data_IF_057355058946
#
_entry.id   IF_057355058946
#
_cell.length_a   1.000
_cell.length_b   1.000
_cell.length_c   1.000
_cell.angle_alpha   90.00
_cell.angle_beta   90.00
_cell.angle_gamma   90.00
#
_symmetry.space_group_name_H-M   'P 1'
#
loop_
_entity.id
_entity.type
_entity.pdbx_description
1 polymer ?
#
# COMPACT_ATOMS: atom_id res chain seq x y z
N UNK A 1 -39.55 -0.29 -72.80
CA UNK A 1 -38.96 -1.56 -72.92
C UNK A 1 -37.60 -1.27 -73.16
N UNK A 2 -36.28 -1.49 -72.22
CA UNK A 2 -35.29 -1.80 -72.46
C UNK A 2 -34.28 -2.10 -71.44
N UNK A 3 -34.13 -3.32 -71.16
CA UNK A 3 -33.33 -4.04 -70.09
C UNK A 3 -31.93 -3.74 -70.80
N UNK A 4 -31.24 -3.02 -70.35
CA UNK A 4 -29.68 -3.18 -70.50
C UNK A 4 -28.97 -2.50 -69.58
N UNK A 5 -27.77 -3.19 -68.74
CA UNK A 5 -27.07 -2.42 -68.14
C UNK A 5 -26.55 -3.63 -66.32
N UNK A 6 -27.70 -4.89 -66.17
CA UNK A 6 -26.91 -5.75 -65.46
C UNK A 6 -26.41 -6.54 -66.04
N UNK A 7 -24.96 -6.25 -66.32
CA UNK A 7 -23.76 -7.06 -67.21
C UNK A 7 -23.18 -6.55 -65.65
N UNK A 8 -22.57 -7.51 -65.20
CA UNK A 8 -21.72 -8.06 -64.57
C UNK A 8 -20.06 -7.16 -64.13
N UNK A 9 -20.76 -6.38 -62.85
CA UNK A 9 -19.52 -5.93 -62.13
C UNK A 9 -19.20 -7.56 -61.61
N UNK A 10 -19.02 -8.65 -62.22
CA UNK A 10 -17.66 -9.64 -61.62
C UNK A 10 -16.92 -8.56 -60.72
N UNK A 11 -16.76 -8.88 -59.63
CA UNK A 11 -16.09 -8.13 -58.85
C UNK A 11 -14.11 -8.00 -59.19
N UNK A 12 -14.35 -7.16 -58.89
CA UNK A 12 -12.50 -6.50 -59.77
C UNK A 12 -11.20 -7.24 -59.18
N UNK A 13 -11.05 -7.87 -59.46
CA UNK A 13 -10.11 -8.67 -58.12
C UNK A 13 -8.99 -8.06 -57.73
N UNK A 14 -8.29 -7.02 -58.38
CA UNK A 14 -7.39 -6.40 -57.43
C UNK A 14 -7.74 -5.60 -56.64
N UNK A 15 -9.37 -4.94 -56.45
CA UNK A 15 -9.93 -3.95 -55.31
C UNK A 15 -10.43 -5.27 -54.47
N UNK A 16 -10.49 -6.30 -54.71
CA UNK A 16 -11.04 -8.16 -53.61
C UNK A 16 -9.36 -8.17 -52.89
N UNK A 17 -8.19 -8.14 -53.72
CA UNK A 17 -7.26 -8.18 -53.03
C UNK A 17 -6.37 -7.13 -52.29
N UNK A 18 -7.21 -5.77 -52.30
CA UNK A 18 -6.70 -4.24 -51.60
C UNK A 18 -7.18 -4.63 -50.56
N UNK A 19 -8.53 -4.89 -50.33
CA UNK A 19 -9.19 -5.15 -48.90
C UNK A 19 -8.99 -6.10 -47.77
N UNK A 20 -8.50 -7.64 -49.08
CA UNK A 20 -7.55 -8.79 -47.91
C UNK A 20 -6.71 -8.20 -47.58
N UNK A 21 -5.71 -7.44 -48.71
CA UNK A 21 -4.45 -6.89 -47.96
C UNK A 21 -4.70 -5.75 -46.72
N UNK A 22 -5.27 -4.94 -46.55
CA UNK A 22 -5.75 -4.09 -45.53
C UNK A 22 -6.01 -4.62 -44.39
N UNK A 23 -7.19 -5.36 -44.84
CA UNK A 23 -7.66 -6.33 -43.27
C UNK A 23 -6.86 -7.40 -42.66
N UNK A 24 -6.08 -7.62 -43.61
CA UNK A 24 -4.64 -8.65 -42.89
C UNK A 24 -3.82 -7.70 -41.96
N UNK A 25 -3.47 -6.58 -42.72
CA UNK A 25 -2.77 -5.65 -41.61
C UNK A 25 -3.32 -5.66 -40.44
N UNK A 26 -4.65 -5.13 -40.17
CA UNK A 26 -5.69 -4.56 -38.97
C UNK A 26 -5.26 -5.99 -37.93
N UNK A 27 -5.62 -7.00 -38.87
CA UNK A 27 -5.54 -7.86 -37.91
C UNK A 27 -4.44 -8.57 -37.27
N UNK A 28 -3.32 -8.65 -38.14
CA UNK A 28 -2.19 -8.72 -37.85
C UNK A 28 -1.69 -7.23 -36.57
N UNK A 29 -1.73 -5.97 -36.60
CA UNK A 29 -1.96 -5.25 -35.63
C UNK A 29 -2.11 -5.27 -34.50
N UNK A 30 -3.41 -5.99 -34.60
CA UNK A 30 -4.38 -6.62 -33.06
C UNK A 30 -3.51 -7.44 -32.99
N UNK A 31 -3.05 -8.73 -33.35
CA UNK A 31 -2.14 -10.19 -32.89
C UNK A 31 -1.22 -9.24 -32.56
N UNK A 32 -0.49 -8.38 -32.66
CA UNK A 32 0.86 -7.97 -32.51
C UNK A 32 0.64 -7.32 -30.74
N UNK A 33 -0.30 -6.83 -30.77
CA UNK A 33 -0.93 -6.03 -29.90
C UNK A 33 -1.52 -6.53 -28.57
N UNK A 34 -1.77 -7.81 -28.78
CA UNK A 34 -2.11 -8.77 -27.74
C UNK A 34 -1.24 -9.39 -27.32
N UNK A 35 -0.19 -10.02 -28.27
CA UNK A 35 0.95 -11.15 -28.03
C UNK A 35 1.94 -9.72 -27.00
N UNK A 36 1.99 -9.00 -27.66
CA UNK A 36 3.43 -7.63 -26.64
C UNK A 36 2.09 -7.89 -25.46
N UNK A 37 0.87 -7.49 -24.97
CA UNK A 37 0.13 -7.70 -24.26
C UNK A 37 0.60 -8.54 -23.25
N UNK A 38 0.46 -9.77 -23.56
CA UNK A 38 0.58 -11.53 -23.35
C UNK A 38 2.42 -11.15 -22.48
N UNK A 39 2.91 -11.16 -23.58
CA UNK A 39 4.48 -11.27 -23.22
C UNK A 39 4.56 -10.19 -21.79
N UNK A 40 4.04 -8.98 -21.71
CA UNK A 40 4.27 -8.29 -20.66
C UNK A 40 3.59 -8.78 -19.46
N UNK A 41 2.51 -9.20 -19.67
CA UNK A 41 1.57 -9.73 -18.05
C UNK A 41 2.85 -10.94 -17.74
N UNK A 42 2.91 -11.76 -18.36
CA UNK A 42 4.22 -13.13 -18.44
C UNK A 42 4.92 -12.20 -17.14
N UNK A 43 6.16 -11.34 -17.30
CA UNK A 43 6.92 -10.89 -17.32
C UNK A 43 6.28 -10.45 -15.76
N UNK A 44 5.28 -9.75 -15.32
CA UNK A 44 4.70 -8.95 -14.64
C UNK A 44 4.19 -9.70 -12.98
N UNK A 45 3.86 -10.97 -13.27
CA UNK A 45 2.84 -11.32 -12.42
C UNK A 45 4.02 -12.47 -11.57
N UNK A 46 3.88 -12.51 -10.33
CA UNK A 46 4.78 -13.14 -9.05
C UNK A 46 4.86 -14.75 -9.36
N UNK A 47 5.74 -15.78 -9.70
CA UNK A 47 5.59 -17.00 -9.68
C UNK A 47 4.16 -17.58 -9.36
N UNK A 48 3.95 -17.56 -8.06
CA UNK A 48 2.94 -17.92 -7.33
C UNK A 48 1.39 -17.69 -7.59
N UNK A 49 1.51 -16.61 -8.29
CA UNK A 49 0.10 -15.62 -9.08
C UNK A 49 0.10 -15.59 -10.40
N UNK A 50 0.99 -16.83 -11.26
CA UNK A 50 1.41 -16.94 -12.46
C UNK A 50 -0.06 -17.63 -13.20
N UNK A 51 -0.38 -18.39 -12.89
CA UNK A 51 -1.00 -19.67 -12.80
C UNK A 51 -2.74 -19.66 -13.80
N UNK A 52 -3.73 -18.97 -12.64
CA UNK A 52 -4.57 -18.27 -13.69
C UNK A 52 -4.31 -16.61 -14.15
N UNK A 53 -3.74 -16.06 -14.00
CA UNK A 53 -3.55 -14.67 -14.38
C UNK A 53 -2.98 -14.57 -15.96
N UNK A 54 -2.32 -15.77 -16.20
CA UNK A 54 -1.73 -15.52 -18.22
C UNK A 54 -2.44 -15.94 -18.69
N UNK A 55 -3.28 -16.92 -18.31
CA UNK A 55 -4.46 -17.69 -19.30
C UNK A 55 -5.47 -16.67 -20.02
N UNK A 56 -6.37 -15.35 -18.97
CA UNK A 56 -6.54 -14.70 -20.06
C UNK A 56 -5.84 -13.80 -21.16
N UNK A 57 -4.56 -13.46 -21.36
CA UNK A 57 -4.19 -12.87 -22.02
C UNK A 57 -3.68 -13.97 -23.96
N UNK A 58 -3.39 -15.35 -23.16
CA UNK A 58 -3.07 -15.82 -24.10
C UNK A 58 -4.27 -16.66 -24.64
N UNK A 59 -5.59 -16.60 -24.02
CA UNK A 59 -6.27 -17.37 -25.01
C UNK A 59 -6.91 -16.24 -25.23
N UNK A 60 -6.82 -15.17 -25.05
CA UNK A 60 -6.98 -13.69 -26.04
C UNK A 60 -5.70 -13.85 -27.38
N UNK A 61 -5.12 -14.32 -27.19
CA UNK A 61 -3.72 -14.30 -28.27
C UNK A 61 -4.29 -15.18 -29.26
N UNK A 62 -4.60 -16.61 -28.63
CA UNK A 62 -5.29 -17.82 -29.77
C UNK A 62 -6.43 -17.31 -30.71
N UNK A 63 -7.54 -16.72 -29.46
CA UNK A 63 -8.92 -15.84 -30.61
C UNK A 63 -8.66 -14.72 -31.43
N UNK A 64 -7.42 -13.88 -31.45
CA UNK A 64 -7.25 -13.46 -32.24
C UNK A 64 -6.19 -13.66 -33.45
N UNK A 65 -5.45 -14.99 -33.09
CA UNK A 65 -5.04 -15.83 -34.42
C UNK A 65 -6.06 -16.75 -35.30
N UNK A 66 -7.11 -17.04 -34.52
CA UNK A 66 -8.18 -17.99 -35.38
C UNK A 66 -8.67 -16.49 -36.10
N UNK A 67 -8.65 -15.33 -35.51
CA UNK A 67 -9.67 -14.24 -36.38
C UNK A 67 -8.68 -14.00 -37.56
N UNK A 68 -7.10 -14.02 -38.14
CA UNK A 68 -6.48 -14.21 -39.03
C UNK A 68 -6.76 -15.55 -39.67
N UNK A 69 -6.72 -16.33 -39.09
CA UNK A 69 -6.96 -17.82 -39.96
C UNK A 69 -8.88 -17.18 -40.71
N UNK A 70 -9.52 -16.76 -40.51
CA UNK A 70 -10.72 -16.67 -40.84
C UNK A 70 -10.94 -15.69 -41.72
N UNK A 71 -10.00 -14.05 -41.80
CA UNK A 71 -9.32 -13.17 -42.76
C UNK A 71 -9.11 -13.87 -44.45
N UNK A 72 -8.02 -14.94 -43.95
CA UNK A 72 -7.78 -15.97 -44.68
C UNK A 72 -8.70 -16.63 -45.55
N UNK A 73 -9.45 -16.65 -45.09
CA UNK A 73 -10.60 -18.25 -45.60
C UNK A 73 -11.85 -17.09 -46.57
N UNK A 74 -11.49 -15.55 -46.27
CA UNK A 74 -12.32 -14.50 -47.15
C UNK A 74 -13.65 -14.03 -46.22
N UNK A 75 -13.77 -14.43 -44.68
CA UNK A 75 -14.25 -13.93 -43.99
C UNK A 75 -14.39 -13.06 -42.74
N UNK A 76 -14.17 -11.76 -43.70
CA UNK A 76 -13.25 -10.73 -43.13
C UNK A 76 -13.85 -10.38 -41.67
N UNK A 77 -14.99 -9.66 -41.94
CA UNK A 77 -16.07 -9.12 -41.06
C UNK A 77 -15.83 -10.14 -39.55
N UNK A 78 -15.90 -11.55 -39.74
CA UNK A 78 -16.27 -12.22 -38.79
C UNK A 78 -15.14 -12.08 -37.69
N UNK A 79 -13.56 -12.79 -38.59
CA UNK A 79 -12.39 -12.26 -37.81
C UNK A 79 -12.10 -11.04 -37.33
N UNK A 80 -12.33 -10.13 -38.08
CA UNK A 80 -12.06 -8.88 -37.27
C UNK A 80 -12.67 -8.62 -36.34
N UNK A 81 -14.33 -8.97 -36.00
CA UNK A 81 -14.93 -8.60 -34.57
C UNK A 81 -14.54 -9.33 -33.58
N UNK A 82 -14.08 -11.30 -34.28
CA UNK A 82 -13.81 -11.69 -33.44
C UNK A 82 -12.41 -11.21 -32.44
N UNK A 83 -11.52 -10.43 -32.96
CA UNK A 83 -9.99 -10.10 -32.51
C UNK A 83 -10.18 -8.85 -31.67
N UNK A 84 -11.28 -7.72 -32.33
CA UNK A 84 -11.55 -6.84 -31.40
C UNK A 84 -12.41 -7.50 -29.95
N UNK A 85 -12.79 -8.32 -29.96
CA UNK A 85 -13.56 -8.97 -28.65
C UNK A 85 -12.26 -9.68 -27.57
N UNK A 86 -11.54 -9.88 -28.32
CA UNK A 86 -10.58 -10.65 -27.59
C UNK A 86 -9.99 -9.93 -27.01
N UNK A 87 -9.62 -8.13 -27.78
CA UNK A 87 -8.71 -6.98 -27.30
C UNK A 87 -9.57 -6.48 -26.19
N UNK A 88 -10.90 -6.64 -26.21
CA UNK A 88 -11.86 -5.66 -25.48
C UNK A 88 -12.00 -6.73 -24.02
N UNK A 89 -11.88 -7.43 -24.21
CA UNK A 89 -12.11 -8.46 -22.72
C UNK A 89 -10.26 -8.58 -22.17
N UNK A 90 -9.25 -8.54 -23.15
CA UNK A 90 -8.00 -8.70 -22.44
C UNK A 90 -7.38 -7.42 -21.59
N UNK A 91 -8.19 -6.09 -22.24
CA UNK A 91 -8.25 -4.86 -21.60
C UNK A 91 -9.06 -4.78 -20.47
N UNK A 92 -10.03 -5.08 -20.49
CA UNK A 92 -11.16 -5.19 -19.28
C UNK A 92 -10.21 -6.17 -17.89
N UNK A 93 -9.90 -7.35 -18.91
CA UNK A 93 -9.40 -8.36 -17.41
C UNK A 93 -7.52 -7.31 -16.99
N UNK A 94 -7.29 -6.58 -17.49
CA UNK A 94 -6.22 -5.61 -17.15
C UNK A 94 -6.73 -4.74 -16.35
N UNK A 95 -7.70 -3.82 -16.38
CA UNK A 95 -8.35 -3.20 -15.43
C UNK A 95 -8.59 -3.42 -14.14
N UNK A 96 -9.10 -5.06 -13.83
CA UNK A 96 -9.76 -5.76 -12.86
C UNK A 96 -8.48 -5.93 -12.02
N UNK A 97 -7.19 -6.23 -12.36
CA UNK A 97 -5.61 -6.56 -11.89
C UNK A 97 -4.86 -5.44 -10.92
N UNK A 98 -4.76 -4.46 -12.16
CA UNK A 98 -3.65 -3.34 -11.99
C UNK A 98 -5.41 -1.93 -11.74
N UNK A 99 -4.67 -1.07 -10.53
CA UNK A 99 -5.49 0.53 -11.08
C UNK A 99 -4.68 1.41 -12.17
N UNK A 100 -5.06 2.47 -12.62
CA UNK A 100 -4.89 3.30 -13.21
C UNK A 100 -4.53 3.20 -14.91
N UNK A 101 -4.71 2.19 -14.87
CA UNK A 101 -4.51 1.26 -16.34
C UNK A 101 -5.57 1.76 -17.56
N UNK A 102 -7.04 2.18 -16.75
CA UNK A 102 -7.77 1.96 -17.75
C UNK A 102 -8.44 3.05 -18.44
N UNK A 103 -7.88 4.24 -18.27
CA UNK A 103 -8.08 5.56 -18.93
C UNK A 103 -6.73 5.03 -20.02
N UNK A 104 -5.55 4.86 -20.13
CA UNK A 104 -4.71 4.61 -21.30
C UNK A 104 -5.33 3.13 -22.08
N UNK A 105 -5.92 2.05 -21.62
CA UNK A 105 -6.74 0.96 -22.02
C UNK A 105 -8.39 1.08 -22.57
N UNK A 106 -8.78 2.19 -22.38
CA UNK A 106 -9.66 2.38 -22.79
C UNK A 106 -9.57 3.16 -24.42
N UNK A 107 -8.50 4.63 -23.68
CA UNK A 107 -8.55 5.12 -24.96
C UNK A 107 -7.49 4.78 -26.11
N UNK A 108 -6.93 3.36 -26.37
CA UNK A 108 -6.21 2.41 -27.27
C UNK A 108 -7.64 2.44 -27.40
N UNK A 109 -8.01 1.28 -27.06
CA UNK A 109 -8.97 0.35 -27.59
C UNK A 109 -9.58 1.15 -28.64
N UNK A 110 -10.92 2.25 -27.82
CA UNK A 110 -11.61 2.99 -29.09
C UNK A 110 -11.06 3.42 -30.37
N UNK A 111 -9.50 3.81 -30.07
CA UNK A 111 -8.85 3.92 -31.51
C UNK A 111 -8.65 2.92 -32.37
N UNK A 112 -8.14 1.83 -31.70
CA UNK A 112 -8.49 0.45 -32.70
C UNK A 112 -9.66 0.18 -33.34
N UNK A 113 -10.13 0.09 -32.53
CA UNK A 113 -11.88 0.23 -33.14
C UNK A 113 -12.42 0.80 -34.60
N UNK A 114 -11.59 2.35 -33.98
CA UNK A 114 -12.26 2.94 -35.12
C UNK A 114 -11.48 3.04 -36.62
N UNK A 115 -10.05 2.81 -36.44
CA UNK A 115 -9.35 2.30 -37.37
C UNK A 115 -9.67 1.01 -38.01
N UNK A 116 -9.93 0.15 -37.34
CA UNK A 116 -10.08 -1.41 -37.49
C UNK A 116 -11.52 -1.70 -38.66
N UNK A 117 -13.00 -0.79 -38.15
CA UNK A 117 -13.93 -0.78 -38.33
C UNK A 117 -14.01 -0.03 -39.49
N UNK A 118 -13.43 0.83 -40.30
CA UNK A 118 -13.26 1.96 -41.18
C UNK A 118 -12.90 1.39 -42.06
N UNK A 119 -12.40 0.21 -42.35
CA UNK A 119 -12.02 -0.62 -43.53
C UNK A 119 -12.15 -1.63 -43.95
N UNK A 120 -13.19 -2.29 -42.79
CA UNK A 120 -13.72 -3.72 -42.79
C UNK A 120 -14.73 -3.67 -43.04
N UNK A 121 -15.67 -2.25 -42.67
CA UNK A 121 -17.38 -2.84 -42.75
C UNK A 121 -17.75 -1.91 -43.31
N UNK A 122 -19.06 -2.26 -44.11
CA UNK A 122 -20.19 -0.96 -44.74
C UNK A 122 -20.40 0.04 -44.09
N UNK A 123 -19.99 1.22 -44.84
CA UNK A 123 -20.52 2.25 -44.13
C UNK A 123 -22.08 2.58 -43.35
N UNK A 124 -22.77 1.62 -43.56
CA UNK A 124 -24.07 1.84 -42.71
C UNK A 124 -24.19 1.30 -41.38
N UNK A 125 -22.97 0.22 -41.32
CA UNK A 125 -22.56 -0.43 -39.98
C UNK A 125 -21.19 0.28 -38.79
N UNK A 126 -20.96 1.13 -39.70
CA UNK A 126 -19.44 2.05 -39.33
C UNK A 126 -20.28 2.74 -37.82
N UNK A 127 -21.10 3.15 -37.58
CA UNK A 127 -21.63 4.49 -37.01
C UNK A 127 -21.88 3.58 -35.72
N UNK A 128 -22.69 2.48 -35.98
CA UNK A 128 -23.40 1.74 -34.93
C UNK A 128 -22.23 1.24 -33.86
N UNK A 129 -21.26 0.26 -34.82
CA UNK A 129 -20.00 0.08 -34.00
C UNK A 129 -19.07 0.53 -33.43
N UNK A 130 -18.66 2.06 -33.81
CA UNK A 130 -18.08 3.33 -33.34
C UNK A 130 -18.64 3.63 -31.63
N UNK A 131 -19.90 4.34 -32.28
CA UNK A 131 -20.78 4.04 -31.14
C UNK A 131 -20.37 3.38 -29.92
N UNK A 132 -20.92 1.76 -30.38
CA UNK A 132 -20.33 0.86 -29.16
C UNK A 132 -19.18 0.92 -28.13
N UNK A 133 -18.09 0.99 -29.76
CA UNK A 133 -16.89 1.22 -29.02
C UNK A 133 -16.80 2.21 -28.09
N UNK A 134 -17.07 3.23 -28.23
CA UNK A 134 -17.04 4.74 -27.21
C UNK A 134 -17.94 4.16 -25.71
N UNK A 135 -19.04 3.55 -25.74
CA UNK A 135 -19.74 3.12 -24.71
C UNK A 135 -18.57 2.00 -23.78
N UNK A 136 -18.80 1.27 -24.78
CA UNK A 136 -17.58 -0.13 -24.29
C UNK A 136 -16.24 0.22 -23.28
N UNK A 137 -15.26 1.52 -24.19
CA UNK A 137 -14.58 2.40 -24.04
C UNK A 137 -14.98 3.03 -22.07
N UNK A 138 -15.87 3.85 -22.29
CA UNK A 138 -16.61 4.58 -21.64
C UNK A 138 -16.84 3.58 -20.14
N UNK A 139 -17.06 2.18 -20.53
CA UNK A 139 -17.59 1.58 -19.44
C UNK A 139 -16.32 0.63 -18.80
N UNK A 140 -14.81 0.50 -19.92
CA UNK A 140 -13.34 0.23 -19.32
C UNK A 140 -13.24 1.23 -18.22
N UNK A 141 -13.55 2.69 -18.67
CA UNK A 141 -12.98 3.87 -17.59
C UNK A 141 -13.26 3.53 -16.36
N UNK A 142 -14.68 3.33 -16.18
CA UNK A 142 -15.89 3.16 -15.33
C UNK A 142 -15.63 2.33 -13.90
N UNK A 143 -14.71 1.18 -15.23
CA UNK A 143 -14.18 0.00 -14.37
C UNK A 143 -13.26 0.37 -13.78
N UNK A 144 -12.40 1.01 -14.11
CA UNK A 144 -10.96 1.24 -13.82
C UNK A 144 -11.86 2.58 -12.28
N UNK A 145 -12.60 3.18 -12.79
CA UNK A 145 -12.59 4.36 -11.63
C UNK A 145 -13.17 3.63 -10.29
N UNK A 146 -14.31 2.69 -10.78
CA UNK A 146 -15.00 2.36 -9.55
C UNK A 146 -15.14 0.99 -9.15
N UNK A 147 -14.06 -0.16 -9.86
CA UNK A 147 -14.35 -1.45 -9.64
C UNK A 147 -13.46 -2.06 -8.19
N UNK A 148 -14.83 -2.54 -7.18
CA UNK A 148 -14.26 -2.37 -5.61
C UNK A 148 -13.03 -3.37 -5.59
N UNK A 149 -12.87 -4.40 -6.44
CA UNK A 149 -12.04 -5.56 -6.12
C UNK A 149 -10.73 -4.67 -4.76
N UNK A 150 -10.04 -6.02 -4.91
CA UNK A 150 -8.19 -5.20 -4.30
C UNK A 150 -7.73 -5.47 -5.69
N UNK A 151 -7.35 -4.39 -5.53
CA UNK A 151 -6.37 -4.04 -7.18
C UNK A 151 -4.94 -4.10 -6.53
N UNK A 152 -3.95 -4.76 -7.57
CA UNK A 152 -2.62 -4.21 -7.03
C UNK A 152 -2.48 -2.49 -7.19
N UNK A 153 -1.48 -1.98 -6.43
CA UNK A 153 -1.55 -0.49 -6.28
C UNK A 153 -0.77 0.07 -7.71
N UNK A 154 -1.28 1.30 -8.23
CA UNK A 154 -0.67 1.54 -9.47
C UNK A 154 0.98 1.18 -8.87
N UNK A 155 1.68 1.10 -10.23
CA UNK A 155 2.65 0.50 -11.03
C UNK A 155 3.79 1.44 -9.89
N UNK A 156 4.77 0.64 -9.21
CA UNK A 156 6.08 1.37 -9.16
C UNK A 156 7.30 1.40 -10.29
N UNK A 157 7.71 2.66 -9.95
CA UNK A 157 8.55 3.17 -11.87
C UNK A 157 9.64 1.98 -12.40
N UNK A 158 9.64 1.11 -11.79
CA UNK A 158 10.18 -0.22 -12.04
C UNK A 158 9.77 -0.95 -13.18
N UNK A 159 7.97 -0.70 -13.15
CA UNK A 159 7.36 -1.21 -14.42
C UNK A 159 7.25 -0.19 -15.54
N UNK A 160 8.45 0.68 -15.83
CA UNK A 160 8.44 1.52 -17.22
C UNK A 160 7.88 0.71 -18.54
N UNK A 161 8.49 -0.52 -18.39
CA UNK A 161 8.12 -1.57 -19.95
C UNK A 161 6.41 -1.61 -19.81
N UNK A 162 5.68 -1.74 -18.99
CA UNK A 162 4.01 -1.82 -19.35
C UNK A 162 3.62 -0.58 -20.22
N UNK A 163 4.13 0.87 -19.00
CA UNK A 163 3.59 2.00 -19.59
C UNK A 163 4.40 2.28 -20.74
N UNK A 164 5.42 1.60 -20.79
CA UNK A 164 5.90 2.27 -22.33
C UNK A 164 5.49 1.60 -23.70
N UNK A 165 5.19 0.16 -23.17
CA UNK A 165 4.63 -0.52 -23.89
C UNK A 165 2.75 -0.05 -24.38
N UNK A 166 2.40 0.55 -23.26
CA UNK A 166 1.01 0.89 -23.97
C UNK A 166 1.08 2.27 -24.51
N UNK A 167 2.15 3.23 -23.56
CA UNK A 167 2.58 4.50 -24.72
C UNK A 167 3.13 3.87 -26.01
N UNK A 168 4.03 3.24 -26.45
CA UNK A 168 4.58 3.12 -27.66
C UNK A 168 3.12 2.34 -28.96
N UNK A 169 2.38 1.18 -27.86
CA UNK A 169 1.35 0.95 -28.77
C UNK A 169 -0.04 1.98 -29.11
N UNK A 170 -0.08 2.88 -28.18
CA UNK A 170 -0.85 3.90 -28.49
C UNK A 170 -0.41 5.31 -29.72
N UNK A 171 0.92 5.31 -29.73
CA UNK A 171 1.61 6.31 -30.52
C UNK A 171 1.46 5.58 -31.79
N UNK A 172 2.09 4.54 -31.97
CA UNK A 172 1.83 3.92 -33.69
C UNK A 172 0.79 3.74 -34.06
N UNK A 173 -0.71 3.30 -32.99
CA UNK A 173 -2.15 3.74 -33.93
C UNK A 173 -2.12 4.85 -33.82
N UNK A 174 -1.41 6.15 -33.04
CA UNK A 174 -1.86 7.61 -33.44
C UNK A 174 -1.29 8.23 -34.78
N UNK A 175 -0.19 7.92 -34.69
CA UNK A 175 0.79 8.28 -35.99
C UNK A 175 0.14 7.49 -37.02
N UNK A 176 -0.15 6.48 -36.84
CA UNK A 176 -0.97 5.75 -38.15
C UNK A 176 -1.97 6.09 -38.37
N UNK A 177 -3.25 6.69 -37.03
CA UNK A 177 -4.41 7.54 -37.73
C UNK A 177 -3.78 8.73 -38.52
N UNK A 178 -2.83 9.77 -37.63
CA UNK A 178 -2.30 10.88 -38.23
C UNK A 178 -1.99 10.67 -39.60
N UNK A 179 -1.36 9.76 -39.90
CA UNK A 179 -1.01 9.84 -41.26
C UNK A 179 -1.75 8.99 -42.17
N UNK A 180 -3.00 8.57 -42.15
CA UNK A 180 -4.30 8.22 -42.81
C UNK A 180 -5.42 9.63 -42.77
N UNK A 181 -4.97 10.51 -41.73
CA UNK A 181 -6.21 11.63 -41.51
C UNK A 181 -6.31 12.20 -42.80
N UNK A 182 -5.39 12.68 -44.27
CA UNK A 182 -5.55 13.09 -45.14
C UNK A 182 -6.82 12.74 -45.96
N UNK A 183 -6.62 11.45 -46.08
CA UNK A 183 -7.61 10.29 -46.72
C UNK A 183 -9.06 10.23 -45.80
N UNK A 184 -9.05 10.83 -44.93
CA UNK A 184 -10.44 10.54 -44.35
C UNK A 184 -11.76 12.10 -45.21
N UNK A 185 -12.97 11.46 -44.61
CA UNK A 185 -13.80 11.84 -45.56
C UNK A 185 -14.53 12.82 -44.90
N UNK A 186 -14.98 14.30 -44.82
CA UNK A 186 -15.38 15.66 -44.48
C UNK A 186 -16.09 15.22 -43.56
N UNK A 187 -16.94 14.15 -43.60
CA UNK A 187 -17.88 13.64 -42.42
C UNK A 187 -17.41 13.18 -41.08
N UNK A 188 -16.21 12.25 -41.83
CA UNK A 188 -15.58 11.57 -40.57
C UNK A 188 -14.28 12.36 -39.88
N UNK A 189 -13.55 13.67 -40.48
CA UNK A 189 -13.17 14.50 -39.59
C UNK A 189 -14.11 15.50 -38.52
N UNK A 190 -15.10 15.94 -38.96
CA UNK A 190 -16.37 16.72 -38.38
C UNK A 190 -16.63 15.54 -37.17
N UNK A 191 -16.96 14.45 -37.07
CA UNK A 191 -16.99 13.10 -36.74
C UNK A 191 -16.01 13.26 -35.36
N UNK A 192 -14.96 13.08 -35.60
CA UNK A 192 -13.74 12.48 -34.90
C UNK A 192 -13.46 14.11 -34.06
N UNK A 193 -13.75 15.25 -34.26
CA UNK A 193 -13.24 16.25 -34.21
C UNK A 193 -14.23 16.78 -33.28
N UNK A 194 -15.62 16.29 -33.47
CA UNK A 194 -16.46 16.56 -32.14
C UNK A 194 -16.03 15.51 -31.25
N UNK A 195 -16.02 13.80 -31.28
CA UNK A 195 -15.84 13.04 -29.96
C UNK A 195 -14.59 13.66 -29.04
N UNK A 196 -13.77 14.08 -29.68
CA UNK A 196 -12.24 14.48 -29.35
C UNK A 196 -12.65 15.45 -28.38
N UNK A 197 -13.23 16.72 -28.77
CA UNK A 197 -13.89 17.99 -28.06
C UNK A 197 -14.26 17.80 -27.09
N UNK A 198 -15.32 16.67 -26.98
CA UNK A 198 -16.56 15.91 -26.24
C UNK A 198 -15.89 15.56 -24.88
N UNK A 199 -14.78 14.83 -24.93
CA UNK A 199 -14.33 13.14 -24.18
C UNK A 199 -12.98 14.73 -23.46
N UNK A 200 -12.71 15.59 -24.31
CA UNK A 200 -11.70 16.33 -23.13
C UNK A 200 -11.86 17.27 -22.00
N UNK A 201 -13.05 17.70 -21.95
CA UNK A 201 -13.58 17.93 -20.74
C UNK A 201 -13.58 16.87 -19.74
N UNK A 202 -14.58 15.72 -20.05
CA UNK A 202 -14.24 14.76 -19.06
C UNK A 202 -13.49 14.21 -18.66
N UNK A 203 -12.47 13.73 -19.20
CA UNK A 203 -11.29 13.02 -19.01
C UNK A 203 -10.48 14.46 -17.66
N UNK A 204 -10.56 15.51 -18.20
CA UNK A 204 -10.04 16.84 -17.07
C UNK A 204 -10.51 16.94 -16.34
N UNK A 205 -12.08 16.58 -16.20
CA UNK A 205 -13.00 16.76 -14.85
C UNK A 205 -12.66 15.43 -13.94
N UNK A 206 -12.08 14.61 -14.77
CA UNK A 206 -12.39 12.95 -13.74
C UNK A 206 -10.41 12.45 -13.24
N UNK A 207 -9.61 13.43 -14.25
CA UNK A 207 -8.14 13.71 -13.41
C UNK A 207 -8.16 14.97 -12.37
N UNK A 208 -8.90 15.42 -12.60
CA UNK A 208 -9.00 17.16 -11.52
C UNK A 208 -9.33 16.07 -9.94
N UNK A 209 -10.99 15.75 -10.29
CA UNK A 209 -11.55 15.06 -8.92
C UNK A 209 -10.91 13.73 -8.29
N UNK A 210 -10.15 12.97 -9.28
CA UNK A 210 -9.47 11.82 -8.71
C UNK A 210 -8.17 12.89 -7.74
N UNK A 211 -7.33 13.60 -8.35
CA UNK A 211 -6.20 14.44 -7.66
C UNK A 211 -6.62 15.10 -6.71
N UNK A 212 -8.03 15.42 -6.08
CA UNK A 212 -8.48 16.40 -5.51
C UNK A 212 -9.15 15.31 -4.32
N UNK A 213 -9.48 14.13 -4.60
CA UNK A 213 -9.63 13.66 -3.75
C UNK A 213 -8.89 12.75 -2.57
N UNK A 214 -7.61 12.66 -3.92
CA UNK A 214 -6.80 11.98 -3.24
C UNK A 214 -5.86 12.63 -1.87
N UNK A 215 -5.72 14.17 -2.41
CA UNK A 215 -5.16 14.50 -1.50
C UNK A 215 -6.06 14.87 -0.25
N UNK A 216 -7.26 14.98 0.00
CA UNK A 216 -8.17 15.01 0.62
C UNK A 216 -8.23 13.48 1.73
N UNK A 217 -7.86 12.68 1.12
CA UNK A 217 -7.94 11.23 1.83
C UNK A 217 -6.63 11.32 2.32
N UNK A 218 -5.15 11.74 1.50
CA UNK A 218 -4.09 11.46 2.06
C UNK A 218 -3.76 12.84 3.58
N UNK A 219 -4.46 13.64 3.44
CA UNK A 219 -4.41 14.48 4.39
C UNK A 219 -5.55 14.51 5.40
N UNK A 220 -6.67 13.76 5.34
CA UNK A 220 -7.31 13.52 6.83
C UNK A 220 -6.64 11.94 7.16
N UNK A 221 -6.18 11.11 6.39
CA UNK A 221 -5.30 10.00 6.88
C UNK A 221 -4.10 10.48 7.63
N UNK A 222 -3.28 11.58 7.39
CA UNK A 222 -1.97 12.00 7.88
C UNK A 222 -2.57 12.83 9.64
N UNK A 223 -3.42 13.35 9.26
CA UNK A 223 -4.48 14.43 10.58
C UNK A 223 -4.24 13.05 11.77
N UNK A 224 -5.36 12.21 11.04
CA UNK A 224 -5.95 11.00 11.80
C UNK A 224 -4.44 10.33 12.84
N UNK A 225 -3.53 9.97 11.75
CA UNK A 225 -1.95 9.11 12.32
C UNK A 225 -1.57 10.33 13.03
N UNK A 226 -1.75 11.84 13.46
CA UNK A 226 -0.85 12.42 13.71
C UNK A 226 -1.56 12.99 14.92
N UNK A 227 -2.75 12.86 15.22
CA UNK A 227 -3.54 12.44 16.56
C UNK A 227 -3.61 11.71 17.51
N UNK A 228 -3.64 10.51 16.67
CA UNK A 228 -3.16 8.97 17.52
C UNK A 228 -2.04 9.07 17.51
N UNK A 229 -1.05 9.51 17.51
CA UNK A 229 0.46 9.16 17.75
C UNK A 229 0.49 10.54 18.66
N UNK A 230 0.46 11.46 18.92
CA UNK A 230 -0.27 12.67 20.11
C UNK A 230 -0.97 11.98 21.56
N UNK A 231 -1.98 11.53 20.74
CA UNK A 231 -2.88 11.02 21.93
C UNK A 231 -1.98 9.19 22.72
N UNK A 232 -0.97 8.79 21.70
CA UNK A 232 -0.38 7.99 22.63
C UNK A 232 0.89 8.05 22.89
N UNK A 233 1.41 9.73 22.66
CA UNK A 233 2.64 10.16 23.22
C UNK A 233 2.10 10.84 24.53
N UNK A 234 1.06 11.26 24.67
CA UNK A 234 0.83 11.90 25.95
C UNK A 234 0.24 10.81 26.94
N UNK A 235 -0.34 9.51 26.77
CA UNK A 235 -0.37 8.66 27.49
C UNK A 235 0.71 7.52 28.00
N UNK A 236 1.86 7.77 27.37
CA UNK A 236 3.11 7.46 27.69
C UNK A 236 3.76 8.40 28.93
N UNK A 237 3.91 9.62 28.89
CA UNK A 237 4.54 10.93 29.48
C UNK A 237 3.60 10.76 30.64
N UNK A 238 2.19 10.87 30.51
CA UNK A 238 0.83 10.74 31.66
C UNK A 238 1.63 9.16 32.70
N UNK A 239 1.89 8.11 31.88
CA UNK A 239 2.32 6.78 32.77
C UNK A 239 3.55 7.20 33.13
N UNK A 240 4.49 7.97 32.54
CA UNK A 240 5.95 7.81 33.22
C UNK A 240 5.88 8.57 34.53
N UNK A 241 5.15 10.01 33.95
CA UNK A 241 4.98 10.94 35.06
C UNK A 241 4.32 10.52 36.48
N UNK A 242 3.34 9.72 36.46
CA UNK A 242 2.36 8.89 36.90
C UNK A 242 3.55 8.08 37.98
N UNK A 243 3.99 7.38 37.25
CA UNK A 243 4.76 6.15 37.76
C UNK A 243 5.71 6.86 38.70
N UNK A 244 6.88 8.42 38.57
CA UNK A 244 7.75 8.62 38.84
C UNK A 244 7.41 9.88 40.10
N UNK A 245 5.87 10.10 40.28
CA UNK A 245 5.51 10.46 41.56
C UNK A 245 4.78 9.47 42.27
N UNK A 246 4.55 8.33 41.68
CA UNK A 246 4.38 7.07 42.94
C UNK A 246 5.72 6.97 43.59
N UNK A 247 6.53 6.71 43.00
CA UNK A 247 7.89 6.00 43.36
C UNK A 247 8.58 6.87 44.83
N UNK A 248 8.53 8.51 44.36
CA UNK A 248 8.83 9.21 45.00
C UNK A 248 8.00 9.47 46.44
N UNK A 249 6.70 9.16 46.48
CA UNK A 249 5.78 8.81 47.26
C UNK A 249 6.08 7.66 48.25
N UNK A 250 6.37 6.79 47.28
CA UNK A 250 6.77 5.56 47.97
C UNK A 250 8.08 5.55 49.13
N UNK A 251 9.40 6.19 48.26
CA UNK A 251 10.59 6.81 48.59
C UNK A 251 10.26 6.95 50.42
N UNK A 252 9.42 7.97 50.69
CA UNK A 252 8.98 8.73 51.56
C UNK A 252 8.55 7.81 52.36
N UNK A 253 7.52 7.10 52.03
CA UNK A 253 6.97 6.17 52.89
C UNK A 253 8.09 4.89 53.53
N UNK A 254 8.62 4.71 53.06
CA UNK A 254 10.05 3.48 53.17
C UNK A 254 10.44 4.08 54.74
N UNK A 255 11.36 5.22 54.28
CA UNK A 255 11.41 6.37 55.33
C UNK A 255 10.94 6.18 56.59
N UNK A 256 9.78 6.07 56.94
CA UNK A 256 9.10 5.81 57.92
C UNK A 256 9.19 4.64 58.14
N UNK A 257 10.09 3.47 57.88
CA UNK A 257 9.94 2.02 58.20
C UNK A 257 11.37 2.08 59.00
N UNK A 258 12.40 3.21 58.72
CA UNK A 258 13.88 3.37 59.53
C UNK A 258 14.35 1.81 59.47
N UNK A 259 14.35 1.59 58.44
CA UNK A 259 15.42 -0.13 58.04
C UNK A 259 16.96 0.31 57.28
N UNK A 260 16.86 1.71 56.73
CA UNK A 260 18.21 2.52 57.05
C UNK A 260 19.09 2.52 57.66
N UNK A 261 18.10 3.36 58.66
CA UNK A 261 18.79 4.02 59.76
C UNK A 261 19.27 2.58 60.79
N UNK A 262 19.25 1.34 61.05
CA UNK A 262 19.93 0.41 61.58
C UNK A 262 20.99 -0.13 61.56
N UNK A 263 22.00 -0.40 62.01
CA UNK A 263 23.47 -1.08 61.83
C UNK A 263 22.78 -2.21 61.43
N UNK A 264 23.95 -2.05 60.16
CA UNK A 264 24.04 -3.32 59.42
C UNK A 264 24.13 -4.99 60.33
N UNK A 265 24.58 -4.98 61.05
CA UNK A 265 24.77 -6.27 61.74
C UNK A 265 23.12 -6.43 62.49
N UNK A 266 22.49 -5.45 62.77
CA UNK A 266 20.80 -5.28 63.14
C UNK A 266 20.14 -5.73 62.12
N UNK A 267 20.23 -5.18 61.40
CA UNK A 267 19.15 -5.26 60.04
C UNK A 267 18.31 -6.08 59.52
N UNK A 268 19.38 -7.39 59.85
CA UNK A 268 18.99 -8.76 59.52
C UNK A 268 18.00 -9.65 60.53
N UNK A 269 16.94 -10.05 59.92
CA UNK A 269 15.91 -10.31 61.33
C UNK A 269 15.16 -9.55 61.89
N UNK A 270 15.42 -8.46 61.67
CA UNK A 270 14.61 -7.31 62.21
C UNK A 270 13.56 -6.96 61.87
N UNK A 271 12.19 -6.49 62.44
CA UNK A 271 10.66 -6.21 62.20
C UNK A 271 11.07 -5.43 61.39
N UNK A 272 12.16 -4.27 61.13
CA UNK A 272 11.96 -3.76 60.02
C UNK A 272 12.49 -3.90 58.54
N UNK A 273 13.11 -4.96 58.97
CA UNK A 273 13.46 -5.92 57.44
C UNK A 273 11.87 -6.30 57.11
N UNK A 274 11.21 -7.01 57.94
CA UNK A 274 10.11 -7.61 57.69
C UNK A 274 9.11 -6.69 57.00
N UNK A 275 9.26 -5.53 57.32
CA UNK A 275 8.03 -4.64 57.34
C UNK A 275 8.61 -3.86 55.91
N UNK A 276 9.48 -3.54 55.55
CA UNK A 276 10.61 -3.14 54.34
C UNK A 276 9.85 -4.03 53.31
N UNK A 277 10.27 -5.41 53.18
CA UNK A 277 10.06 -6.33 52.30
C UNK A 277 8.24 -6.55 52.32
N UNK A 278 7.35 -6.49 52.84
CA UNK A 278 6.13 -6.32 52.98
C UNK A 278 5.54 -4.89 52.00
N UNK A 279 6.01 -4.27 52.75
CA UNK A 279 6.03 -2.74 51.27
C UNK A 279 6.00 -2.69 50.60
N UNK A 280 7.78 -4.06 49.85
CA UNK A 280 7.86 -4.10 48.57
C UNK A 280 7.63 -4.59 47.83
N UNK A 281 6.83 -5.58 48.77
CA UNK A 281 5.99 -6.94 47.96
C UNK A 281 4.50 -5.85 47.20
N UNK A 282 3.97 -5.14 48.76
CA UNK A 282 2.71 -4.19 48.04
C UNK A 282 2.98 -3.13 46.79
N UNK A 283 3.65 -2.48 46.92
CA UNK A 283 4.13 -1.74 45.68
C UNK A 283 4.33 -2.78 44.47
N UNK A 284 4.96 -3.59 44.65
CA UNK A 284 5.08 -4.67 43.10
C UNK A 284 3.94 -5.32 42.81
N UNK A 285 3.05 -5.69 43.47
CA UNK A 285 1.62 -5.98 43.23
C UNK A 285 0.81 -5.15 43.03
N UNK A 286 0.99 -3.84 42.97
CA UNK A 286 0.28 -2.71 42.18
C UNK A 286 -0.05 -3.27 40.70
N UNK A 287 0.94 -3.55 39.87
CA UNK A 287 0.88 -4.04 38.73
C UNK A 287 1.98 -5.20 38.38
N UNK A 288 1.33 -6.51 38.87
CA UNK A 288 2.31 -7.34 39.08
C UNK A 288 3.07 -8.18 37.33
N UNK A 289 2.13 -7.79 36.34
CA UNK A 289 2.17 -7.98 35.06
C UNK A 289 3.66 -7.62 34.82
N UNK A 290 3.59 -5.90 34.80
CA UNK A 290 4.63 -4.99 34.20
C UNK A 290 6.01 -4.76 35.57
N UNK A 291 5.74 -4.25 36.88
CA UNK A 291 6.28 -4.23 37.34
C UNK A 291 7.20 -5.63 37.88
N UNK A 292 8.05 -5.77 37.83
CA UNK A 292 9.03 -6.76 37.89
C UNK A 292 9.86 -7.09 39.05
N UNK A 293 9.72 -5.69 39.90
CA UNK A 293 10.80 -5.94 41.16
C UNK A 293 10.62 -4.44 41.55
N UNK A 294 10.56 -4.56 43.08
CA UNK A 294 11.19 -3.27 43.68
C UNK A 294 12.96 -3.86 44.97
N UNK A 295 13.45 -2.97 44.59
CA UNK A 295 14.94 -2.67 45.64
C UNK A 295 15.20 -1.76 46.70
N UNK A 296 15.23 -1.82 47.62
CA UNK A 296 15.68 -0.48 48.20
C UNK A 296 17.51 -1.00 48.67
N UNK A 297 18.45 0.33 47.69
CA UNK A 297 19.66 0.14 48.02
C UNK A 297 20.41 0.83 49.39
N UNK A 298 21.50 0.49 49.42
CA UNK A 298 22.43 1.71 50.40
C UNK A 298 22.66 3.21 49.38
N UNK A 299 23.29 4.24 50.24
CA UNK A 299 24.18 5.25 49.85
C UNK A 299 25.21 4.46 49.44
N UNK A 300 25.77 3.55 49.05
CA UNK A 300 27.05 3.01 48.12
C UNK A 300 26.28 2.29 46.67
N UNK A 301 24.86 2.20 46.49
CA UNK A 301 24.27 1.45 45.52
C UNK A 301 24.23 -0.12 45.75
N UNK A 302 23.86 -0.75 46.61
CA UNK A 302 24.51 -1.77 47.02
C UNK A 302 22.80 -2.54 47.57
N UNK A 303 22.48 -3.51 46.72
CA UNK A 303 21.20 -3.97 46.85
C UNK A 303 21.07 -4.48 48.50
N UNK A 304 20.13 -4.04 49.27
CA UNK A 304 20.07 -4.69 50.91
C UNK A 304 18.73 -5.58 50.78
N UNK A 305 17.79 -4.93 50.00
CA UNK A 305 16.86 -6.30 49.60
C UNK A 305 16.01 -5.80 48.68
N UNK A 306 15.33 -6.46 48.11
CA UNK A 306 14.68 -6.84 47.15
C UNK A 306 13.64 -7.74 46.77
N UNK A 307 12.20 -7.12 46.38
CA UNK A 307 11.19 -7.97 46.36
C UNK A 307 10.83 -8.31 45.01
N UNK A 308 10.54 -9.27 44.07
CA UNK A 308 10.79 -11.19 44.77
C UNK A 308 12.16 -11.69 44.96
N UNK A 309 12.40 -12.10 45.88
CA UNK A 309 13.51 -12.67 46.98
C UNK A 309 14.31 -13.75 46.21
N UNK A 310 13.86 -13.97 44.62
CA UNK A 310 14.53 -14.98 43.77
C UNK A 310 15.14 -13.83 42.64
N UNK A 311 15.16 -12.61 42.86
CA UNK A 311 15.79 -11.78 41.94
C UNK A 311 17.26 -12.04 42.03
N UNK A 312 18.07 -11.97 41.11
CA UNK A 312 19.42 -11.83 40.73
C UNK A 312 20.14 -10.90 41.63
N UNK A 313 21.15 -11.10 42.40
CA UNK A 313 21.46 -9.73 43.39
C UNK A 313 22.92 -9.69 42.66
N UNK A 314 22.56 -8.44 41.50
CA UNK A 314 23.46 -7.20 41.06
C UNK A 314 24.00 -6.43 41.27
N UNK A 315 25.32 -6.14 41.17
CA UNK A 315 25.98 -4.72 41.85
C UNK A 315 25.38 -3.88 40.49
N UNK A 316 24.65 -2.93 41.12
CA UNK A 316 23.79 -2.04 40.40
C UNK A 316 24.71 -0.71 40.54
N UNK A 317 25.89 -0.82 41.39
CA UNK A 317 25.89 0.49 42.28
C UNK A 317 26.60 1.88 40.91
N UNK A 318 27.06 1.30 39.72
CA UNK A 318 27.71 2.13 38.54
C UNK A 318 26.50 2.36 37.85
N UNK A 319 25.20 2.21 38.25
CA UNK A 319 24.19 2.48 37.33
C UNK A 319 23.75 4.01 37.15
N UNK A 320 23.61 4.52 36.13
CA UNK A 320 22.93 5.71 36.15
C UNK A 320 21.57 6.11 36.99
N UNK A 321 20.82 5.01 36.70
CA UNK A 321 19.42 5.09 37.85
C UNK A 321 19.79 5.10 39.33
N UNK A 322 20.74 4.39 39.67
CA UNK A 322 21.09 4.74 41.48
C UNK A 322 22.31 5.95 41.81
N UNK A 323 22.68 5.82 40.62
CA UNK A 323 24.25 7.53 41.08
C UNK A 323 23.17 8.54 40.69
N UNK A 324 22.44 9.01 39.42
CA UNK A 324 22.05 10.15 39.67
C UNK A 324 20.45 10.52 40.50
N UNK A 325 19.87 9.96 41.11
CA UNK A 325 19.30 10.15 42.59
C UNK A 325 20.06 10.49 43.59
N UNK A 326 21.37 9.59 43.59
CA UNK A 326 21.95 10.05 44.78
C UNK A 326 22.84 11.42 44.67
N UNK A 327 22.87 12.14 43.21
CA UNK A 327 23.87 13.01 43.39
C UNK A 327 22.99 14.35 42.91
N UNK A 328 21.58 13.98 42.59
CA UNK A 328 20.82 15.29 42.05
C UNK A 328 19.91 15.39 43.10
N UNK A 329 19.80 14.33 44.42
CA UNK A 329 18.68 14.25 45.43
C UNK A 329 16.96 14.57 44.71
N UNK A 330 16.95 13.64 43.60
CA UNK A 330 15.68 13.40 42.72
C UNK A 330 15.60 12.40 41.97
N UNK A 331 13.94 12.07 41.68
CA UNK A 331 13.69 11.03 40.88
C UNK A 331 14.20 10.94 39.72
N UNK A 332 14.32 9.63 39.49
CA UNK A 332 14.95 9.55 37.88
C UNK A 332 13.80 8.21 37.42
N UNK A 333 14.43 8.53 36.04
CA UNK A 333 13.86 7.23 34.95
C UNK A 333 14.85 7.32 34.00
N UNK A 334 15.43 6.24 33.74
CA UNK A 334 16.58 5.40 33.08
C UNK A 334 15.49 5.44 31.88
N UNK A 335 16.69 5.49 30.36
CA UNK A 335 16.01 5.18 28.92
C UNK A 335 16.27 3.55 29.34
N UNK A 336 15.44 2.97 28.53
CA UNK A 336 14.81 1.38 28.43
C UNK A 336 16.88 0.35 28.38
N UNK A 337 16.86 -0.24 29.10
CA UNK A 337 18.45 -0.79 29.35
C UNK A 337 17.73 -2.13 29.08
N UNK A 338 18.48 -3.21 28.46
CA UNK A 338 18.98 -4.69 28.72
C UNK A 338 19.50 -5.46 29.56
N UNK A 339 19.11 -6.15 30.65
CA UNK A 339 19.40 -6.65 31.35
C UNK A 339 20.63 -7.75 30.73
N UNK A 340 21.46 -8.45 30.75
CA UNK A 340 22.37 -9.50 30.15
C UNK A 340 21.98 -10.83 31.19
N UNK A 341 21.55 -10.44 32.55
CA UNK A 341 21.36 -11.35 33.72
C UNK A 341 19.76 -11.83 33.38
N UNK A 342 18.73 -11.17 33.39
CA UNK A 342 17.55 -11.03 33.82
C UNK A 342 16.64 -11.21 32.45
N UNK A 343 17.69 -11.02 31.38
CA UNK A 343 17.43 -10.69 30.28
C UNK A 343 15.85 -10.10 29.73
N UNK A 344 16.12 -9.05 28.68
CA UNK A 344 14.63 -8.82 28.20
C UNK A 344 15.09 -6.58 28.56
N UNK A 345 13.93 -6.06 27.69
CA UNK A 345 13.97 -4.49 28.25
C UNK A 345 13.66 -3.88 29.17
N UNK A 346 14.28 -3.26 29.96
CA UNK A 346 13.95 -2.80 31.33
C UNK A 346 13.64 -1.32 31.37
N UNK A 347 12.75 -0.56 32.29
CA UNK A 347 13.04 1.04 32.51
C UNK A 347 13.06 0.83 33.98
N UNK A 348 13.88 1.06 34.89
CA UNK A 348 13.98 1.51 35.77
C UNK A 348 13.63 3.00 36.47
N UNK A 349 13.14 3.13 37.57
CA UNK A 349 12.81 4.64 38.45
C UNK A 349 13.42 4.44 39.42
N UNK A 350 13.77 5.26 39.85
CA UNK A 350 14.16 5.25 41.41
C UNK A 350 14.28 6.43 42.09
N UNK A 351 14.41 6.42 43.77
CA UNK A 351 13.88 7.76 44.12
C UNK A 351 14.88 7.65 45.25
N UNK A 352 15.29 8.91 45.84
CA UNK A 352 16.34 9.13 47.05
C UNK A 352 15.53 8.75 48.45
N UNK A 353 15.47 7.61 49.04
CA UNK A 353 15.36 7.57 50.68
C UNK A 353 16.00 8.61 51.71
N UNK A 354 15.78 9.33 52.32
CA UNK A 354 16.29 10.24 53.20
C UNK A 354 15.72 9.32 54.81
N UNK A 355 16.76 9.92 55.33
CA UNK A 355 16.53 10.00 56.80
C UNK A 355 15.90 11.21 57.53
N UNK A 356 15.35 10.76 58.82
CA UNK A 356 14.92 12.13 59.61
C UNK A 356 15.76 13.43 59.91
N UNK A 357 16.59 13.71 59.78
CA UNK A 357 17.36 14.41 58.91
C UNK A 357 17.65 14.80 57.88
N UNK A 358 17.01 14.60 56.98
CA UNK A 358 16.66 15.03 55.72
C UNK A 358 17.69 14.82 54.36
N UNK A 359 18.66 13.77 55.24
CA UNK A 359 19.90 13.40 54.50
C UNK A 359 19.53 12.52 53.29
N UNK A 360 20.46 12.20 52.26
CA UNK A 360 19.91 11.14 51.52
C UNK A 360 21.06 9.72 52.12
N UNK A 361 19.91 8.35 52.50
CA UNK A 361 21.00 7.23 53.16
C UNK A 361 20.53 6.08 52.29
N UNK A 362 19.81 6.31 51.69
CA UNK A 362 19.90 5.25 50.28
C UNK A 362 18.73 5.73 48.72
N UNK A 363 18.18 4.32 48.22
CA UNK A 363 17.68 4.38 46.78
C UNK A 363 16.44 3.44 46.72
N UNK A 364 15.34 4.10 46.33
CA UNK A 364 14.46 2.81 46.34
C UNK A 364 14.16 3.04 44.51
N UNK A 365 14.27 1.92 44.32
CA UNK A 365 14.06 1.12 42.77
C UNK A 365 13.50 0.32 42.10
N UNK A 366 12.23 0.89 41.88
CA UNK A 366 11.33 -0.42 40.99
C UNK A 366 12.14 -1.03 39.23
N UNK A 367 11.85 -1.89 38.94
CA UNK A 367 11.97 -2.37 37.74
C UNK A 367 10.67 -2.74 37.21
N UNK A 368 10.60 -1.66 35.75
CA UNK A 368 9.58 -2.21 35.08
C UNK A 368 9.96 -2.66 33.78
N UNK A 369 9.59 -3.88 33.34
CA UNK A 369 9.03 -4.43 31.85
C UNK A 369 9.22 -3.44 30.61
N UNK A 370 9.93 -3.29 29.60
CA UNK A 370 9.45 -2.39 28.76
C UNK A 370 9.12 -2.98 27.38
N UNK A 371 8.58 -4.26 27.32
CA UNK A 371 7.96 -5.08 26.21
C UNK A 371 7.16 -5.95 27.00
N UNK A 372 5.67 -5.61 25.97
CA UNK A 372 4.39 -6.74 26.58
C UNK A 372 4.64 -8.24 26.31
#
# INVERSE_FOLDING_TARGET
MTMTSYVDQRANPEAKNKDLSNALVIALTIAVSLFLLSLVSWFLFEPVSRTPNILVPITSLFVALIGIILVQQGRITFGICLSLIALAASYIYLITQFGGVGVIASIVYTLVVIGAVRETFPPTVIARIVGLSLILGLLMLMLDLFWPGVRRPPLPVDLAPLVITAIVTGLIIIVYSLRRFPHFSLREKLITAFVAVAILPLVTIVAISNNATKNVLIGDANQRLQAAAGQTATAVDDYLASTLSAIRTEASLIEEIGYLDLPIDQRRGSDSEANTLAQLKTYRDKDPLNISSYALLDSQGRNLIEYPLNSPQIDESDSEYITTPLETEQAYISPVTFSPIVGGPFIYFSAPVRDEADQVVGVLRARIKASN
#
